data_IF_782095995471
#
_entry.id   IF_782095995471
#
_cell.length_a   1.000
_cell.length_b   1.000
_cell.length_c   1.000
_cell.angle_alpha   90.00
_cell.angle_beta   90.00
_cell.angle_gamma   90.00
#
_symmetry.space_group_name_H-M   'P 1'
#
loop_
_entity.id
_entity.type
_entity.pdbx_description
1 polymer ?
#
# COMPACT_ATOMS: atom_id res chain seq x y z
N UNK A 1 -7.80 -18.45 2.76
CA UNK A 1 -9.52 -17.83 2.39
C UNK A 1 -9.61 -17.06 3.66
N UNK A 2 -10.14 -17.87 4.96
CA UNK A 2 -10.23 -17.85 6.25
C UNK A 2 -9.63 -16.45 6.67
N UNK A 3 -8.47 -16.48 7.17
CA UNK A 3 -7.55 -15.40 7.78
C UNK A 3 -7.68 -14.05 6.61
N UNK A 4 -8.01 -14.30 5.70
CA UNK A 4 -7.88 -13.09 4.52
C UNK A 4 -9.41 -12.06 4.63
N UNK A 5 -10.47 -13.57 4.96
CA UNK A 5 -11.53 -12.93 5.08
C UNK A 5 -12.03 -11.86 6.56
N UNK A 6 -11.25 -12.36 7.91
CA UNK A 6 -10.92 -12.25 9.01
C UNK A 6 -10.24 -10.37 8.64
N UNK A 7 -9.24 -10.08 8.23
CA UNK A 7 -8.48 -9.18 8.26
C UNK A 7 -9.57 -8.24 7.53
N UNK A 8 -10.40 -8.25 6.64
CA UNK A 8 -11.82 -7.43 6.24
C UNK A 8 -13.30 -7.69 6.87
N UNK A 9 -13.42 -8.30 7.77
CA UNK A 9 -14.39 -8.49 8.92
C UNK A 9 -13.86 -7.44 10.27
N UNK A 10 -12.58 -7.79 10.74
CA UNK A 10 -12.21 -7.05 12.06
C UNK A 10 -12.08 -5.45 11.93
N UNK A 11 -11.87 -4.43 10.41
CA UNK A 11 -11.67 -3.10 10.47
C UNK A 11 -13.35 -2.90 10.32
N UNK A 12 -13.90 -3.88 9.65
CA UNK A 12 -15.66 -3.36 9.56
C UNK A 12 -16.34 -3.62 10.87
N UNK A 13 -16.23 -4.40 11.74
CA UNK A 13 -16.42 -4.22 13.02
C UNK A 13 -16.30 -2.95 14.00
N UNK A 14 -14.90 -2.67 13.51
CA UNK A 14 -14.51 -1.80 14.34
C UNK A 14 -15.23 -0.48 13.77
N UNK A 15 -15.73 -0.41 12.39
CA UNK A 15 -16.09 0.61 11.57
C UNK A 15 -17.54 0.50 12.53
N UNK A 16 -18.00 -0.67 12.01
CA UNK A 16 -19.73 -0.62 12.69
C UNK A 16 -19.65 -0.12 14.18
N UNK A 17 -18.77 -0.26 14.84
CA UNK A 17 -18.89 0.20 16.91
C UNK A 17 -18.03 1.65 16.82
N UNK A 18 -17.63 1.84 15.75
CA UNK A 18 -16.78 3.49 15.92
C UNK A 18 -17.55 4.48 16.69
N UNK A 19 -17.40 4.78 17.56
CA UNK A 19 -18.21 6.04 18.41
C UNK A 19 -16.86 7.39 17.54
N UNK A 20 -17.55 8.81 17.06
CA UNK A 20 -16.49 9.62 16.80
C UNK A 20 -16.35 10.11 18.71
N UNK A 21 -15.15 10.99 18.70
CA UNK A 21 -14.55 11.46 19.57
C UNK A 21 -14.14 13.17 19.14
N UNK A 22 -14.47 14.18 19.70
CA UNK A 22 -13.88 15.32 19.26
C UNK A 22 -12.32 15.34 19.62
N UNK A 23 -11.31 15.70 19.05
CA UNK A 23 -9.77 16.27 19.95
C UNK A 23 -10.17 18.01 19.26
N UNK A 24 -8.99 18.44 19.83
CA UNK A 24 -7.96 19.39 19.69
C UNK A 24 -6.90 19.71 18.98
N UNK A 25 -6.24 20.74 18.54
CA UNK A 25 -5.13 20.57 17.60
C UNK A 25 -4.57 22.22 17.40
N UNK A 26 -3.75 22.27 18.21
CA UNK A 26 -2.87 23.95 18.63
C UNK A 26 -2.03 23.81 17.27
N UNK A 27 -2.37 25.00 16.79
CA UNK A 27 -1.29 25.16 15.62
C UNK A 27 -1.37 26.65 15.51
N UNK A 28 -0.35 27.55 15.37
CA UNK A 28 -0.10 28.91 14.80
C UNK A 28 0.59 29.35 13.61
N UNK A 29 0.18 30.32 13.14
CA UNK A 29 1.02 30.91 12.01
C UNK A 29 1.55 32.23 12.31
N UNK A 30 2.92 31.76 11.89
CA UNK A 30 4.24 32.22 11.71
C UNK A 30 4.98 32.72 10.41
N UNK A 31 4.87 33.56 9.67
CA UNK A 31 5.75 34.32 8.60
C UNK A 31 4.99 33.06 7.39
N UNK A 32 3.66 33.60 7.50
CA UNK A 32 2.02 32.64 6.84
C UNK A 32 2.98 31.07 6.49
N UNK A 33 3.12 30.71 7.57
CA UNK A 33 3.84 29.35 7.85
C UNK A 33 2.85 28.35 9.45
N UNK A 34 2.30 27.36 8.82
CA UNK A 34 1.71 26.54 9.78
C UNK A 34 2.21 25.63 10.51
N UNK A 35 2.83 26.30 12.43
CA UNK A 35 3.63 25.17 12.73
C UNK A 35 2.55 24.50 13.40
N UNK A 36 2.88 23.46 14.17
CA UNK A 36 1.64 22.24 14.87
C UNK A 36 2.50 22.27 16.48
N UNK A 37 1.40 22.43 17.29
CA UNK A 37 2.50 22.39 19.15
C UNK A 37 2.68 20.43 18.47
N UNK A 38 3.98 20.24 19.54
CA UNK A 38 4.65 18.67 19.51
C UNK A 38 4.05 18.09 20.39
N UNK A 39 3.27 18.72 21.76
CA UNK A 39 2.46 17.87 22.43
C UNK A 39 1.37 16.87 21.74
N UNK A 40 1.02 17.36 20.78
CA UNK A 40 0.09 16.64 19.85
C UNK A 40 -1.51 16.89 20.30
N UNK A 41 -2.06 16.04 20.25
CA UNK A 41 -3.93 15.91 20.27
C UNK A 41 -4.38 16.75 21.75
N UNK A 42 -4.86 17.81 22.18
CA UNK A 42 -5.99 17.65 23.12
C UNK A 42 -7.25 16.85 23.33
N UNK A 43 -7.52 15.98 24.15
CA UNK A 43 -8.99 15.34 24.14
C UNK A 43 -9.95 16.03 25.13
N UNK A 44 -9.60 17.40 25.74
CA UNK A 44 -10.33 17.76 26.56
C UNK A 44 -10.49 19.48 25.73
N UNK A 45 -11.67 20.46 25.66
CA UNK A 45 -11.51 21.95 25.24
C UNK A 45 -10.90 22.34 26.33
N UNK A 46 -11.28 22.46 27.51
CA UNK A 46 -10.23 23.14 28.26
C UNK A 46 -9.01 22.75 28.16
N UNK A 47 -8.45 21.60 28.38
CA UNK A 47 -6.89 21.93 27.84
C UNK A 47 -7.01 22.43 26.61
N UNK A 48 -7.11 22.53 25.64
CA UNK A 48 -6.64 22.74 24.68
C UNK A 48 -6.99 24.58 24.47
N UNK A 49 -8.03 24.58 25.31
CA UNK A 49 -8.07 26.21 25.74
C UNK A 49 -6.71 26.88 26.70
N UNK A 50 -6.54 26.33 27.34
CA UNK A 50 -5.92 26.93 28.80
C UNK A 50 -4.18 26.99 27.52
N UNK A 51 -4.23 26.18 26.89
CA UNK A 51 -2.93 26.16 26.08
C UNK A 51 -2.88 27.13 25.10
N UNK A 52 -3.80 27.19 24.54
CA UNK A 52 -4.26 28.84 23.47
C UNK A 52 -4.10 30.05 24.26
N UNK A 53 -4.76 30.55 25.54
CA UNK A 53 -4.89 31.36 26.02
C UNK A 53 -2.93 31.39 26.87
N UNK A 54 -2.66 30.78 26.92
CA UNK A 54 -0.88 31.05 27.81
C UNK A 54 0.09 31.53 26.38
N UNK A 55 -0.67 31.26 25.06
CA UNK A 55 0.29 31.59 23.92
C UNK A 55 -0.50 33.07 23.09
N UNK A 56 -1.35 33.40 22.98
CA UNK A 56 -2.00 34.41 22.31
C UNK A 56 -1.44 35.79 22.48
N UNK A 57 -1.14 35.98 23.30
CA UNK A 57 -0.46 37.42 23.52
C UNK A 57 1.49 37.52 24.01
N UNK A 58 1.69 36.16 23.46
CA UNK A 58 3.19 36.22 23.36
C UNK A 58 3.82 35.81 22.07
N UNK A 59 4.97 36.30 21.90
CA UNK A 59 6.12 36.08 20.61
C UNK A 59 6.26 35.40 20.07
N UNK A 60 6.15 34.42 18.96
CA UNK A 60 6.77 33.44 18.76
C UNK A 60 8.35 33.31 18.26
N UNK A 61 8.99 32.32 19.04
CA UNK A 61 10.24 32.33 18.56
C UNK A 61 10.88 31.14 18.35
N UNK A 62 11.96 30.80 17.19
CA UNK A 62 12.46 29.85 16.19
C UNK A 62 13.68 29.45 17.60
N UNK A 63 13.27 27.89 17.54
CA UNK A 63 14.41 27.96 18.73
C UNK A 63 15.16 26.62 17.76
N UNK A 64 14.89 26.28 16.92
CA UNK A 64 15.69 25.66 16.23
C UNK A 64 15.58 25.60 14.99
N UNK A 65 16.86 25.30 13.40
CA UNK A 65 16.13 25.77 12.04
C UNK A 65 17.23 24.50 12.01
N UNK A 66 17.14 23.25 11.54
CA UNK A 66 17.79 22.26 10.63
C UNK A 66 17.51 22.24 9.48
N UNK A 67 18.62 21.40 8.56
CA UNK A 67 18.08 21.42 7.78
C UNK A 67 19.35 20.09 7.07
N UNK A 68 18.41 18.91 6.62
CA UNK A 68 18.98 17.37 6.58
C UNK A 68 19.17 17.22 4.77
N UNK A 69 20.02 17.05 4.48
CA UNK A 69 20.20 16.36 3.36
C UNK A 69 19.77 14.83 3.43
N UNK A 70 18.32 14.46 1.93
CA UNK A 70 18.52 13.22 2.23
C UNK A 70 18.50 12.66 0.75
N UNK A 71 18.82 11.72 0.67
CA UNK A 71 18.50 10.77 -1.53
C UNK A 71 17.25 9.84 -1.23
N UNK A 72 16.33 10.05 -2.24
CA UNK A 72 15.24 9.24 -2.29
C UNK A 72 15.84 8.32 -3.91
N UNK A 73 16.36 6.91 -3.45
CA UNK A 73 16.28 5.94 -4.75
C UNK A 73 15.39 5.46 -5.40
N UNK A 74 15.28 5.36 -6.71
CA UNK A 74 14.08 5.01 -7.78
C UNK A 74 13.59 3.57 -7.04
N UNK A 75 11.84 3.32 -6.82
CA UNK A 75 11.48 2.38 -6.94
C UNK A 75 11.98 0.94 -7.22
N UNK A 76 11.70 -0.31 -6.62
CA UNK A 76 12.04 -1.27 -6.79
C UNK A 76 11.55 -1.79 -8.02
N UNK A 77 11.69 -2.82 -9.54
CA UNK A 77 11.01 -3.12 -9.96
C UNK A 77 9.76 -4.03 -9.54
N UNK A 78 8.90 -4.16 -10.62
CA UNK A 78 7.47 -4.89 -9.87
C UNK A 78 8.01 -6.47 -9.55
N UNK A 79 7.26 -6.79 -8.79
CA UNK A 79 6.59 -8.41 -8.53
C UNK A 79 5.10 -8.31 -8.75
N UNK A 80 4.56 -9.34 -8.70
CA UNK A 80 2.92 -9.29 -9.11
C UNK A 80 2.34 -8.56 -8.44
N UNK A 81 2.63 -8.60 -6.94
CA UNK A 81 1.63 -7.88 -5.89
C UNK A 81 1.84 -6.10 -5.88
N UNK A 82 3.13 -5.93 -6.08
CA UNK A 82 2.91 -4.29 -5.99
C UNK A 82 2.62 -4.01 -7.34
N UNK A 83 2.92 -4.48 -8.60
CA UNK A 83 2.00 -4.33 -9.96
C UNK A 83 0.44 -3.99 -9.71
N UNK A 84 -0.30 -5.56 -9.42
CA UNK A 84 -1.55 -5.16 -9.04
C UNK A 84 -2.17 -3.91 -7.89
N UNK A 85 -1.22 -3.53 -6.49
CA UNK A 85 -1.14 -2.58 -6.11
C UNK A 85 -1.38 -1.50 -6.90
N UNK A 86 -0.34 -1.34 -7.75
CA UNK A 86 -0.19 0.17 -8.65
C UNK A 86 -2.00 0.34 -9.81
N UNK A 87 -1.60 -0.90 -10.32
CA UNK A 87 -2.98 -0.99 -11.47
C UNK A 87 -4.46 -0.73 -10.29
N UNK A 88 -4.21 -1.06 -9.69
CA UNK A 88 -5.65 -0.84 -8.05
C UNK A 88 -5.83 0.60 -8.21
N UNK A 89 -4.71 1.05 -7.60
CA UNK A 89 -4.63 2.40 -6.82
C UNK A 89 -4.52 3.30 -8.33
N UNK A 90 -4.19 3.28 -9.32
CA UNK A 90 -4.05 3.99 -10.52
C UNK A 90 -5.56 3.78 -11.69
N UNK A 91 -6.01 2.68 -11.99
CA UNK A 91 -7.04 1.99 -12.82
C UNK A 91 -7.66 1.81 -12.23
N UNK A 92 -7.84 1.06 -11.10
CA UNK A 92 -9.16 0.30 -9.92
C UNK A 92 -9.34 -0.87 -10.99
N UNK A 93 -8.20 -1.60 -11.26
CA UNK A 93 -8.08 -2.98 -12.11
C UNK A 93 -8.07 -4.13 -10.49
N UNK A 94 -8.86 -5.00 -10.93
CA UNK A 94 -8.65 -5.87 -9.59
C UNK A 94 -7.42 -6.69 -9.71
N UNK A 95 -7.05 -7.88 -9.05
CA UNK A 95 -6.12 -8.32 -8.52
C UNK A 95 -6.01 -9.62 -10.10
N UNK A 96 -7.17 -9.64 -9.92
CA UNK A 96 -7.63 -10.60 -11.05
C UNK A 96 -7.59 -10.05 -12.69
N UNK A 97 -7.45 -8.82 -12.96
CA UNK A 97 -8.25 -8.40 -13.99
C UNK A 97 -6.07 -8.09 -14.37
N UNK A 98 -5.42 -7.46 -13.23
CA UNK A 98 -4.47 -7.45 -13.49
C UNK A 98 -3.43 -8.34 -14.17
N UNK A 99 -3.95 -9.93 -13.09
CA UNK A 99 -3.16 -10.95 -13.26
C UNK A 99 -3.01 -11.10 -14.73
N UNK A 100 -4.61 -11.08 -15.54
CA UNK A 100 -5.23 -11.68 -16.84
C UNK A 100 -4.09 -10.71 -17.83
N UNK A 101 -4.07 -9.64 -17.18
CA UNK A 101 -3.73 -8.24 -18.23
C UNK A 101 -2.21 -8.71 -18.24
N UNK A 102 -1.56 -9.02 -17.15
CA UNK A 102 0.11 -9.30 -17.47
C UNK A 102 0.33 -10.51 -18.05
N UNK A 103 -0.37 -11.69 -17.62
CA UNK A 103 -0.39 -12.73 -18.69
C UNK A 103 -0.34 -12.95 -19.81
N UNK A 104 -1.39 -11.80 -20.59
CA UNK A 104 -1.66 -11.56 -21.86
C UNK A 104 -0.35 -10.97 -22.95
N UNK A 105 -0.06 -10.07 -21.96
CA UNK A 105 1.57 -9.28 -22.38
C UNK A 105 3.01 -10.27 -22.37
N UNK A 106 3.12 -11.15 -21.08
CA UNK A 106 3.90 -12.09 -21.36
C UNK A 106 3.54 -12.95 -22.75
N UNK A 107 2.72 -13.20 -22.92
CA UNK A 107 2.28 -14.59 -24.04
C UNK A 107 2.65 -13.69 -25.06
N UNK A 108 2.24 -12.48 -25.34
CA UNK A 108 2.66 -11.75 -26.54
C UNK A 108 4.59 -11.27 -26.32
N UNK A 109 5.10 -11.99 -25.24
CA UNK A 109 6.75 -11.59 -24.93
C UNK A 109 6.84 -9.83 -24.86
N UNK A 110 6.20 -9.50 -24.34
CA UNK A 110 6.31 -8.12 -24.32
C UNK A 110 6.82 -7.52 -22.74
N UNK A 111 6.44 -8.80 -22.22
CA UNK A 111 6.93 -8.69 -20.35
C UNK A 111 7.55 -9.74 -20.16
N UNK A 112 8.54 -10.18 -19.30
CA UNK A 112 8.95 -11.53 -18.34
C UNK A 112 7.91 -11.73 -17.43
N UNK A 113 8.20 -13.26 -17.35
CA UNK A 113 7.10 -13.92 -16.33
C UNK A 113 6.71 -13.10 -15.18
N UNK A 114 5.20 -12.83 -15.34
CA UNK A 114 4.99 -12.21 -14.42
C UNK A 114 3.90 -13.27 -12.89
N UNK A 115 4.42 -14.47 -12.60
CA UNK A 115 3.25 -14.91 -11.37
C UNK A 115 5.39 -15.01 -10.57
N UNK A 116 5.96 -14.23 -9.92
CA UNK A 116 7.12 -13.75 -9.56
C UNK A 116 6.64 -13.05 -8.15
N UNK A 117 7.87 -13.31 -7.15
CA UNK A 117 7.87 -12.61 -5.82
C UNK A 117 8.68 -11.90 -5.61
N UNK A 118 9.73 -11.69 -6.48
CA UNK A 118 10.91 -10.73 -6.65
C UNK A 118 10.55 -9.39 -7.19
N UNK A 119 11.88 -8.41 -6.55
CA UNK A 119 11.35 -6.95 -7.04
C UNK A 119 12.96 -7.18 -7.55
N UNK A 120 14.04 -8.31 -7.55
CA UNK A 120 15.50 -8.01 -8.03
C UNK A 120 15.17 -8.88 -9.49
N UNK A 121 16.48 -8.63 -9.95
CA UNK A 121 17.18 -8.81 -11.76
C UNK A 121 18.27 -9.72 -10.60
N UNK A 122 19.00 -10.63 -11.59
CA UNK A 122 19.68 -11.44 -11.71
C UNK A 122 21.15 -10.70 -11.91
N UNK A 123 22.58 -10.89 -11.95
CA UNK A 123 23.73 -10.36 -12.44
C UNK A 123 23.68 -10.40 -13.99
N UNK A 124 23.16 -11.76 -14.77
CA UNK A 124 23.98 -12.05 -15.83
C UNK A 124 22.69 -11.66 -16.85
N UNK A 125 21.12 -10.62 -16.46
CA UNK A 125 20.64 -9.76 -16.84
C UNK A 125 20.76 -8.48 -17.26
N UNK A 126 21.85 -7.93 -16.46
CA UNK A 126 22.17 -6.24 -16.69
C UNK A 126 22.65 -6.17 -17.74
N UNK A 127 23.48 -7.25 -18.89
CA UNK A 127 24.42 -7.31 -19.97
C UNK A 127 23.08 -7.09 -21.08
N UNK A 128 21.90 -7.65 -20.48
CA UNK A 128 20.75 -7.26 -21.89
C UNK A 128 19.79 -5.92 -21.49
N UNK A 129 19.94 -5.51 -20.24
CA UNK A 129 19.27 -4.36 -20.08
C UNK A 129 19.03 -2.87 -21.02
N UNK A 130 20.55 -2.96 -21.83
CA UNK A 130 20.77 -1.82 -23.13
C UNK A 130 20.14 -2.38 -23.74
N UNK A 131 19.89 -3.41 -24.61
CA UNK A 131 19.56 -4.15 -25.39
C UNK A 131 17.49 -4.11 -25.33
N UNK A 132 17.13 -4.01 -24.12
CA UNK A 132 15.93 -3.61 -23.79
C UNK A 132 15.39 -2.16 -23.60
N UNK A 133 16.08 -1.01 -23.41
CA UNK A 133 16.76 0.04 -23.32
C UNK A 133 16.13 0.71 -24.96
N UNK A 134 16.89 0.27 -26.04
CA UNK A 134 16.63 0.30 -27.54
C UNK A 134 15.22 -0.50 -27.79
N UNK A 135 15.05 -1.19 -27.30
CA UNK A 135 13.71 -1.73 -27.79
C UNK A 135 12.43 -0.44 -27.27
N UNK A 136 12.39 -0.41 -26.13
CA UNK A 136 12.00 0.66 -25.41
C UNK A 136 12.23 2.39 -26.12
N UNK A 137 13.49 2.77 -26.58
CA UNK A 137 13.31 4.02 -27.56
C UNK A 137 12.70 3.78 -28.84
N UNK A 138 12.32 2.66 -29.05
CA UNK A 138 11.61 2.07 -30.51
C UNK A 138 10.13 2.70 -30.44
N UNK A 139 9.61 2.31 -29.53
CA UNK A 139 8.26 2.06 -29.11
C UNK A 139 7.25 3.30 -29.26
N UNK A 140 6.23 3.01 -30.07
CA UNK A 140 4.89 3.60 -30.33
C UNK A 140 3.84 3.77 -30.12
N UNK A 141 3.04 4.81 -29.32
CA UNK A 141 1.72 4.50 -28.86
C UNK A 141 1.17 6.49 -29.27
N UNK A 142 0.08 5.96 -30.36
CA UNK A 142 -0.84 6.54 -30.84
C UNK A 142 -0.23 8.03 -31.34
N UNK A 143 0.95 7.41 -32.28
CA UNK A 143 1.73 8.35 -33.26
C UNK A 143 2.98 9.06 -32.41
N UNK A 144 3.29 8.97 -31.25
CA UNK A 144 4.03 9.12 -30.04
C UNK A 144 5.12 8.54 -29.66
N UNK A 145 6.44 8.46 -29.41
CA UNK A 145 7.35 7.71 -28.76
C UNK A 145 7.55 8.09 -27.35
N UNK A 146 6.58 7.39 -26.45
CA UNK A 146 6.80 7.99 -24.25
C UNK A 146 8.12 8.12 -23.94
N UNK A 147 8.79 6.85 -24.30
CA UNK A 147 9.66 6.95 -23.97
C UNK A 147 11.34 7.37 -24.39
N UNK A 148 10.92 7.95 -25.78
CA UNK A 148 12.42 8.01 -26.34
C UNK A 148 13.35 8.97 -25.13
N UNK A 149 12.69 9.90 -25.19
CA UNK A 149 13.42 11.11 -24.13
C UNK A 149 14.09 11.02 -22.94
N UNK A 150 13.19 9.51 -22.50
CA UNK A 150 13.97 9.06 -21.07
C UNK A 150 14.57 8.16 -21.45
N UNK A 151 14.87 7.26 -22.56
CA UNK A 151 16.02 6.64 -22.89
C UNK A 151 17.36 7.19 -23.13
N UNK A 152 16.93 8.83 -24.05
CA UNK A 152 18.01 9.36 -24.60
C UNK A 152 18.70 9.82 -23.96
N UNK A 153 18.01 10.36 -22.57
CA UNK A 153 19.01 10.64 -21.42
C UNK A 153 20.27 9.82 -20.86
N UNK A 154 20.02 8.70 -21.08
CA UNK A 154 20.08 7.21 -20.16
C UNK A 154 21.40 6.94 -21.44
N UNK A 155 21.35 7.26 -22.63
CA UNK A 155 22.23 6.85 -23.85
C UNK A 155 23.44 7.59 -23.48
N UNK A 156 24.55 6.62 -24.30
CA UNK A 156 25.95 7.05 -24.40
C UNK A 156 26.86 6.42 -23.43
N UNK A 157 26.29 6.41 -22.05
CA UNK A 157 26.93 5.21 -21.14
C UNK A 157 26.55 4.24 -20.46
N UNK A 158 27.37 3.60 -19.32
CA UNK A 158 26.67 2.28 -19.02
C UNK A 158 25.57 3.03 -18.35
N UNK A 159 25.04 1.64 -17.84
CA UNK A 159 23.40 1.87 -17.49
C UNK A 159 24.24 1.60 -15.60
N UNK A 160 23.60 2.45 -14.81
CA UNK A 160 23.87 2.28 -13.30
C UNK A 160 23.76 0.60 -12.89
N UNK A 161 24.22 0.10 -12.36
CA UNK A 161 24.03 -1.37 -11.79
C UNK A 161 23.97 -1.46 -10.15
N UNK A 162 22.97 -0.95 -9.81
CA UNK A 162 22.68 -0.70 -8.25
C UNK A 162 22.59 -2.17 -7.73
N UNK A 163 22.76 -2.08 -6.70
CA UNK A 163 22.62 -3.76 -5.77
C UNK A 163 21.41 -3.81 -5.40
N UNK A 164 20.08 -2.81 -5.43
CA UNK A 164 18.47 -2.63 -5.16
C UNK A 164 17.79 -3.13 -5.78
N UNK A 165 18.97 -3.12 -7.43
CA UNK A 165 17.81 -3.57 -8.68
C UNK A 165 18.96 -4.95 -9.10
N UNK A 166 19.74 -4.82 -8.97
CA UNK A 166 20.81 -6.79 -9.48
C UNK A 166 20.99 -7.21 -7.65
N UNK A 167 21.03 -8.26 -7.51
CA UNK A 167 20.96 -8.97 -6.69
C UNK A 167 20.29 -10.48 -6.85
N UNK A 168 21.50 -11.15 -7.36
CA UNK A 168 21.19 -12.83 -7.60
C UNK A 168 20.97 -13.45 -6.25
N UNK A 169 21.50 -12.92 -4.90
CA UNK A 169 20.76 -13.54 -3.82
C UNK A 169 19.20 -13.66 -3.32
N UNK A 170 19.04 -12.24 -3.92
CA UNK A 170 17.39 -12.40 -3.72
C UNK A 170 16.30 -12.33 -5.15
N UNK A 171 17.01 -13.06 -6.30
CA UNK A 171 16.00 -14.09 -7.20
C UNK A 171 16.13 -15.82 -6.76
N UNK A 172 15.16 -16.27 -6.91
CA UNK A 172 14.43 -17.30 -6.15
C UNK A 172 14.51 -18.22 -8.16
N UNK A 173 13.28 -18.54 -8.30
CA UNK A 173 13.14 -19.14 -10.07
C UNK A 173 12.83 -18.26 -10.57
N UNK A 174 12.60 -17.28 -10.41
CA UNK A 174 12.45 -15.71 -11.49
C UNK A 174 12.78 -14.60 -10.95
N UNK A 175 12.78 -13.38 -11.63
CA UNK A 175 13.14 -12.31 -11.30
C UNK A 175 12.42 -11.25 -11.68
N UNK A 176 12.65 -10.19 -11.22
CA UNK A 176 10.96 -8.91 -11.47
C UNK A 176 10.53 -9.21 -13.11
N UNK A 177 9.25 -8.47 -12.56
CA UNK A 177 8.84 -8.06 -14.13
C UNK A 177 9.47 -7.23 -14.98
N UNK A 178 9.92 -7.51 -16.06
CA UNK A 178 10.61 -6.15 -16.57
C UNK A 178 10.11 -6.21 -18.26
N UNK A 179 10.21 -5.57 -18.90
CA UNK A 179 9.88 -5.16 -20.22
C UNK A 179 11.24 -6.23 -21.19
N UNK A 180 10.46 -7.02 -22.32
CA UNK A 180 11.45 -7.79 -23.19
C UNK A 180 12.43 -6.73 -24.15
N UNK A 181 12.03 -5.36 -24.31
CA UNK A 181 12.75 -4.66 -25.75
C UNK A 181 11.54 -4.97 -26.78
N UNK A 182 11.18 -6.11 -26.85
CA UNK A 182 9.82 -6.26 -28.04
C UNK A 182 8.98 -4.99 -28.22
N UNK A 183 8.79 -4.35 -29.38
CA UNK A 183 8.09 -3.57 -29.46
C UNK A 183 6.56 -3.87 -29.78
N UNK A 184 5.82 -3.69 -28.59
CA UNK A 184 4.45 -3.35 -28.38
C UNK A 184 3.54 -3.22 -29.97
N UNK A 185 2.87 -3.87 -29.85
CA UNK A 185 1.59 -3.66 -31.39
C UNK A 185 0.33 -4.52 -30.71
N UNK A 186 -0.85 -3.42 -31.23
CA UNK A 186 -1.88 -3.52 -30.94
C UNK A 186 -2.59 -4.03 -30.02
N UNK A 187 -2.00 -3.36 -28.36
CA UNK A 187 -2.62 -3.12 -27.08
C UNK A 187 -3.90 -2.61 -26.68
N UNK A 188 -4.59 -3.82 -26.24
CA UNK A 188 -5.76 -2.86 -25.57
C UNK A 188 -5.07 -2.03 -24.56
N UNK A 189 -6.02 -0.94 -24.14
CA UNK A 189 -6.11 0.10 -23.20
C UNK A 189 -5.53 -0.38 -21.88
N UNK A 190 -5.98 -1.59 -21.32
CA UNK A 190 -5.74 -2.29 -19.75
C UNK A 190 -3.97 -2.17 -20.28
N UNK A 191 -3.91 -3.06 -21.40
CA UNK A 191 -2.64 -4.23 -21.58
C UNK A 191 -1.69 -2.83 -21.89
N UNK A 192 -1.87 -1.52 -22.48
CA UNK A 192 -0.63 -0.49 -22.11
C UNK A 192 -0.83 0.42 -21.27
N UNK A 193 -1.81 0.44 -20.51
CA UNK A 193 -1.74 1.38 -19.27
C UNK A 193 -0.72 0.32 -18.04
N UNK A 194 -1.02 -1.39 -18.14
CA UNK A 194 0.33 -2.09 -17.36
C UNK A 194 1.44 -2.10 -18.12
N UNK A 195 1.87 -2.20 -19.32
CA UNK A 195 3.07 -2.28 -19.90
C UNK A 195 3.48 -1.04 -19.81
N UNK A 196 2.63 0.41 -19.70
CA UNK A 196 3.77 1.27 -19.51
C UNK A 196 4.14 1.47 -17.82
N UNK A 197 3.32 1.53 -17.51
CA UNK A 197 4.04 1.46 -15.90
C UNK A 197 4.98 0.19 -15.79
N UNK A 198 5.14 -1.22 -16.25
CA UNK A 198 6.53 -1.57 -16.02
C UNK A 198 8.01 -1.23 -17.12
N UNK A 199 7.46 -0.69 -17.85
CA UNK A 199 8.49 0.22 -18.92
C UNK A 199 9.19 1.06 -18.22
N UNK A 200 7.97 2.19 -17.56
CA UNK A 200 8.64 3.25 -16.64
C UNK A 200 9.15 2.70 -15.65
N UNK A 201 9.00 1.83 -14.84
CA UNK A 201 9.63 1.23 -13.72
C UNK A 201 10.98 0.70 -14.26
N UNK A 202 10.80 0.13 -15.37
CA UNK A 202 12.56 -0.47 -15.69
C UNK A 202 13.26 0.89 -15.95
N UNK A 203 13.24 1.53 -16.76
CA UNK A 203 13.58 3.08 -16.97
C UNK A 203 13.95 3.49 -15.10
N UNK A 204 13.11 4.07 -14.62
CA UNK A 204 13.26 4.69 -13.41
C UNK A 204 14.80 3.87 -12.53
N UNK A 205 14.74 2.57 -12.76
CA UNK A 205 15.75 2.24 -11.51
C UNK A 205 17.26 2.48 -12.32
N UNK A 206 17.40 3.32 -13.42
CA UNK A 206 18.99 3.04 -14.04
C UNK A 206 18.84 4.94 -14.04
N UNK A 207 18.25 5.76 -13.42
CA UNK A 207 18.38 7.40 -12.96
C UNK A 207 18.71 7.49 -12.23
N UNK A 208 19.69 8.55 -11.67
CA UNK A 208 20.05 8.73 -10.37
C UNK A 208 18.76 8.72 -9.38
N UNK A 209 19.62 8.88 -7.94
CA UNK A 209 18.41 8.91 -7.00
C UNK A 209 17.66 10.43 -7.04
N UNK A 210 16.94 10.80 -6.20
CA UNK A 210 16.60 11.91 -5.70
C UNK A 210 17.15 12.64 -5.01
N UNK A 211 17.81 13.73 -5.02
CA UNK A 211 18.11 14.45 -3.90
C UNK A 211 17.17 15.68 -3.32
N UNK A 212 16.67 15.36 -2.20
CA UNK A 212 16.33 16.80 -1.65
C UNK A 212 16.69 16.65 -0.13
N UNK A 213 15.81 18.31 0.15
CA UNK A 213 16.79 18.93 1.85
C UNK A 213 15.64 19.07 2.73
N UNK A 214 15.38 18.19 4.07
CA UNK A 214 14.29 18.46 4.47
C UNK A 214 14.65 19.68 5.71
N UNK A 215 13.84 20.48 5.48
CA UNK A 215 13.95 21.44 6.45
C UNK A 215 12.93 21.42 7.97
N UNK A 216 13.31 20.93 8.72
CA UNK A 216 12.69 21.36 10.10
C UNK A 216 12.82 22.44 10.76
N UNK A 217 11.89 23.17 11.64
CA UNK A 217 11.52 24.54 11.85
C UNK A 217 10.76 23.94 13.44
N UNK A 218 12.08 24.61 14.34
CA UNK A 218 11.23 24.13 15.81
C UNK A 218 11.29 25.93 16.49
N UNK A 219 10.22 26.00 17.51
CA UNK A 219 9.75 27.40 17.77
C UNK A 219 8.95 26.66 18.76
N UNK A 220 8.72 27.97 19.59
CA UNK A 220 8.27 28.27 20.96
C UNK A 220 7.37 29.02 21.45
N UNK A 221 6.44 28.86 21.59
CA UNK A 221 5.98 30.56 22.75
C UNK A 221 5.56 29.94 23.91
N UNK A 222 6.50 30.92 24.80
CA UNK A 222 6.33 30.54 26.18
C UNK A 222 6.86 28.92 26.21
N UNK A 223 5.95 27.85 27.27
CA UNK A 223 6.18 26.67 27.15
C UNK A 223 5.94 25.70 26.17
N UNK A 224 5.37 26.13 25.28
CA UNK A 224 5.00 25.58 24.44
C UNK A 224 5.33 25.17 23.10
N UNK A 225 5.84 23.88 23.10
CA UNK A 225 6.80 23.95 21.47
C UNK A 225 5.82 23.42 20.30
N UNK A 226 6.36 24.08 19.04
CA UNK A 226 6.16 24.16 18.04
C UNK A 226 6.66 23.57 16.61
N UNK A 227 6.02 22.82 15.97
CA UNK A 227 6.98 22.13 14.72
C UNK A 227 6.45 22.06 13.36
N UNK A 228 7.05 22.59 12.69
CA UNK A 228 6.79 22.24 10.75
C UNK A 228 8.29 22.02 10.42
N UNK A 229 8.00 20.99 9.05
CA UNK A 229 8.97 20.28 8.26
C UNK A 229 8.59 20.99 6.69
N UNK A 230 9.17 21.13 6.01
CA UNK A 230 9.14 21.62 4.75
C UNK A 230 10.29 20.29 4.03
N UNK A 231 9.42 19.94 2.72
CA UNK A 231 10.81 18.96 1.77
C UNK A 231 10.85 19.88 0.68
N UNK A 232 12.05 20.36 -0.41
CA UNK A 232 12.67 20.89 -1.10
C UNK A 232 13.44 20.00 -2.26
N UNK A 233 12.92 19.41 -3.41
CA UNK A 233 13.80 18.81 -4.61
C UNK A 233 15.07 19.56 -4.70
N UNK A 234 16.13 18.98 -4.58
CA UNK A 234 17.64 19.70 -5.18
C UNK A 234 17.87 18.98 -6.05
N UNK A 235 17.68 17.80 -6.75
CA UNK A 235 17.66 17.05 -8.05
C UNK A 235 16.35 16.13 -8.51
N UNK A 236 15.72 16.45 -9.00
CA UNK A 236 14.49 15.03 -8.94
C UNK A 236 14.75 13.95 -9.36
N UNK A 237 16.05 13.41 -10.17
CA UNK A 237 16.74 12.12 -10.53
C UNK A 237 15.86 11.40 -11.09
N UNK A 238 15.03 10.28 -10.30
CA UNK A 238 14.19 9.62 -11.05
C UNK A 238 13.23 9.89 -11.24
N UNK A 239 12.39 10.78 -10.84
CA UNK A 239 11.22 11.59 -10.23
C UNK A 239 10.62 12.23 -11.88
N UNK A 240 11.92 12.74 -12.83
CA UNK A 240 11.61 13.07 -14.07
C UNK A 240 10.50 11.67 -15.07
N UNK A 241 10.95 10.72 -14.70
CA UNK A 241 10.59 9.40 -15.41
C UNK A 241 8.60 9.68 -15.18
N UNK A 242 8.15 10.09 -14.40
CA UNK A 242 6.87 9.89 -14.06
C UNK A 242 6.06 11.41 -13.95
N UNK A 243 6.94 12.56 -13.88
CA UNK A 243 6.90 14.15 -14.12
C UNK A 243 5.91 13.86 -15.20
N UNK A 244 6.73 13.76 -16.46
CA UNK A 244 6.60 13.69 -17.79
C UNK A 244 4.28 13.27 -18.38
N UNK A 245 4.18 13.04 -17.06
CA UNK A 245 2.45 12.50 -17.08
C UNK A 245 1.79 13.05 -16.39
N UNK A 246 1.64 14.60 -15.81
CA UNK A 246 1.03 15.71 -15.39
C UNK A 246 -0.57 15.24 -14.80
N UNK A 247 -0.54 13.67 -15.49
CA UNK A 247 -1.94 13.08 -14.58
C UNK A 247 -1.54 11.98 -13.43
N UNK A 248 -0.20 12.21 -12.69
CA UNK A 248 -0.13 11.46 -11.54
C UNK A 248 0.18 12.10 -10.36
N UNK A 249 -1.07 13.52 -10.20
CA UNK A 249 -1.13 13.93 -8.48
C UNK A 249 -0.73 12.81 -7.83
N UNK A 250 -0.62 12.86 -6.96
CA UNK A 250 -0.30 11.84 -5.32
C UNK A 250 -2.46 12.06 -5.63
N UNK A 251 -2.74 10.39 -5.45
CA UNK A 251 -4.44 10.21 -4.80
C UNK A 251 -4.49 10.66 -2.98
N UNK A 252 -5.72 11.29 -3.10
CA UNK A 252 -6.40 11.93 -1.54
C UNK A 252 -5.34 10.68 -0.72
N UNK A 253 -5.17 9.72 -1.17
CA UNK A 253 -4.59 8.31 0.17
C UNK A 253 -3.06 8.43 0.70
N UNK A 254 -2.07 9.30 -0.27
CA UNK A 254 -1.32 9.38 -0.43
C UNK A 254 -0.52 10.70 0.74
N UNK A 255 -1.87 11.42 0.74
CA UNK A 255 -1.66 13.11 1.61
C UNK A 255 -1.84 12.64 2.94
N UNK A 256 -2.60 11.41 3.35
CA UNK A 256 -2.62 11.12 4.57
C UNK A 256 -1.94 10.33 5.69
N UNK A 257 -0.98 10.10 5.07
CA UNK A 257 0.21 9.24 5.32
C UNK A 257 1.59 10.73 5.58
N UNK A 258 1.08 11.24 6.74
CA UNK A 258 2.30 12.35 7.63
C UNK A 258 3.33 12.50 6.49
N UNK A 259 2.72 12.84 4.92
CA UNK A 259 4.15 13.47 4.45
C UNK A 259 3.98 14.86 4.10
N UNK A 260 5.19 15.10 4.44
CA UNK A 260 5.98 16.08 4.40
C UNK A 260 6.12 16.90 3.19
N UNK A 261 4.67 17.07 2.57
CA UNK A 261 4.28 17.96 1.71
C UNK A 261 5.63 18.34 0.79
N UNK A 262 6.25 18.54 -0.61
CA UNK A 262 6.87 19.58 -0.81
C UNK A 262 6.70 21.04 -1.26
N UNK A 263 6.83 21.71 -0.34
CA UNK A 263 6.67 22.54 0.63
C UNK A 263 7.85 22.93 0.98
N UNK A 264 8.11 24.19 -0.15
CA UNK A 264 9.33 25.28 0.32
C UNK A 264 9.03 25.99 1.36
N UNK A 265 9.97 26.18 2.33
CA UNK A 265 9.74 26.59 3.64
C UNK A 265 9.92 27.98 3.53
N UNK A 266 9.93 29.13 3.83
CA UNK A 266 10.88 30.55 3.96
C UNK A 266 11.97 30.26 4.87
N UNK A 267 12.71 30.96 4.40
CA UNK A 267 14.27 31.45 5.27
C UNK A 267 13.62 31.78 7.01
N UNK A 268 14.04 30.75 8.28
CA UNK A 268 14.18 31.40 9.34
C UNK A 268 15.55 31.11 9.62
N UNK A 269 15.38 32.03 10.97
CA UNK A 269 16.72 32.44 11.60
C UNK A 269 16.22 31.83 13.34
N UNK A 270 17.30 30.69 13.97
CA UNK A 270 17.57 30.28 14.88
C UNK A 270 17.70 31.99 16.23
N UNK A 271 16.51 32.08 16.91
CA UNK A 271 16.48 33.38 17.97
C UNK A 271 15.38 34.30 17.03
N UNK A 272 15.00 34.50 15.92
CA UNK A 272 14.22 35.24 15.32
C UNK A 272 12.44 35.25 16.33
N UNK A 273 11.86 36.50 16.41
CA UNK A 273 10.83 36.25 17.20
C UNK A 273 10.05 37.20 16.70
N UNK A 274 9.02 36.93 16.72
CA UNK A 274 7.28 38.39 16.40
C UNK A 274 6.26 37.57 16.23
N UNK A 275 5.00 38.42 16.02
CA UNK A 275 3.73 38.46 16.79
C UNK A 275 3.37 37.07 15.55
N UNK A 276 2.52 36.39 15.76
CA UNK A 276 2.04 34.89 15.51
C UNK A 276 0.74 34.86 15.65
N UNK A 277 -0.62 33.67 15.03
CA UNK A 277 -1.50 33.45 15.11
C UNK A 277 -1.85 32.37 15.25
N UNK A 278 -2.01 31.84 16.61
CA UNK A 278 -2.43 30.64 17.24
C UNK A 278 -3.63 30.55 16.84
N UNK A 279 -4.14 29.36 16.54
CA UNK A 279 -5.72 29.04 16.28
C UNK A 279 -5.72 27.54 17.45
N UNK A 280 -6.73 27.13 17.72
CA UNK A 280 -7.45 25.68 18.50
C UNK A 280 -8.78 25.44 17.44
N UNK A 281 -7.79 24.28 16.34
CA UNK A 281 -8.81 23.55 15.51
C UNK A 281 -9.87 22.40 16.14
N UNK A 282 -10.71 22.31 16.21
CA UNK A 282 -11.70 21.28 16.79
C UNK A 282 -11.16 19.83 15.59
N UNK A 283 -11.52 18.86 15.88
CA UNK A 283 -11.33 17.96 14.58
C UNK A 283 -11.91 16.70 15.41
N UNK A 284 -12.62 15.47 14.54
CA UNK A 284 -12.86 14.87 14.60
C UNK A 284 -11.89 13.64 14.70
N UNK A 285 -12.53 12.02 15.57
CA UNK A 285 -11.80 11.17 15.19
C UNK A 285 -12.75 10.25 13.77
N UNK A 286 -11.62 9.80 13.03
CA UNK A 286 -12.33 8.89 11.55
C UNK A 286 -12.29 7.13 12.12
N UNK A 287 -13.16 6.53 12.05
CA UNK A 287 -13.14 5.35 11.78
C UNK A 287 -12.30 4.41 11.01
N UNK A 288 -11.38 4.04 11.15
CA UNK A 288 -10.81 3.28 10.33
C UNK A 288 -11.05 2.94 8.49
N UNK A 289 -10.51 2.80 7.39
CA UNK A 289 -11.10 2.94 5.91
C UNK A 289 -11.05 1.34 6.07
N UNK A 290 -12.15 1.13 5.12
CA UNK A 290 -12.40 -0.12 4.37
C UNK A 290 -11.15 -0.43 3.54
N UNK A 291 -10.65 -1.77 3.37
CA UNK A 291 -9.65 -2.18 2.85
C UNK A 291 -10.13 -1.74 0.83
N UNK A 292 -9.35 -1.52 0.17
CA UNK A 292 -9.62 -1.47 -0.99
C UNK A 292 -8.61 -2.95 -1.65
N UNK A 293 -8.84 -3.59 -3.21
CA UNK A 293 -7.89 -4.76 -3.00
C UNK A 293 -6.57 -4.16 -3.16
N UNK A 294 -5.98 -3.29 -3.39
CA UNK A 294 -4.89 -2.88 -2.83
C UNK A 294 -3.91 -2.55 -1.42
N UNK A 295 -4.78 -2.60 -0.73
CA UNK A 295 -4.52 -2.15 0.39
C UNK A 295 -4.67 -3.73 1.36
N UNK A 296 -5.87 -4.37 1.12
CA UNK A 296 -5.92 -6.13 1.34
C UNK A 296 -4.20 -6.82 0.71
N UNK A 297 -4.26 -6.49 -0.86
CA UNK A 297 -3.37 -7.03 -1.55
C UNK A 297 -1.70 -6.93 -0.31
N UNK A 298 -1.35 -5.96 0.07
CA UNK A 298 -0.49 -4.99 0.92
C UNK A 298 -0.69 -5.63 2.31
N UNK A 299 -1.86 -5.80 2.77
CA UNK A 299 -1.74 -6.41 3.91
C UNK A 299 -1.88 -8.18 3.95
N UNK A 300 -2.65 -8.98 3.08
CA UNK A 300 -1.85 -10.30 2.47
C UNK A 300 -0.39 -10.62 2.72
N UNK A 301 0.31 -9.62 2.13
CA UNK A 301 1.51 -9.55 1.70
C UNK A 301 1.93 -9.83 3.10
N UNK A 302 1.96 -8.83 4.04
CA UNK A 302 2.52 -8.39 4.89
C UNK A 302 2.56 -8.77 6.27
N UNK A 303 1.25 -9.78 6.15
CA UNK A 303 0.53 -10.13 7.04
C UNK A 303 1.11 -10.80 8.34
N UNK A 304 2.73 -10.84 8.31
CA UNK A 304 3.51 -11.94 9.35
C UNK A 304 3.41 -10.27 10.26
N UNK A 305 3.40 -9.05 9.94
CA UNK A 305 3.30 -8.31 11.22
C UNK A 305 2.20 -8.32 12.32
N UNK A 306 1.10 -9.19 12.03
CA UNK A 306 0.23 -9.47 12.89
C UNK A 306 0.81 -10.59 13.71
N UNK A 307 1.55 -11.13 13.51
CA UNK A 307 2.11 -12.71 14.32
C UNK A 307 3.23 -11.89 15.22
N UNK A 308 2.75 -12.32 16.82
CA UNK A 308 3.89 -11.85 17.87
C UNK A 308 4.97 -12.82 17.70
N UNK A 309 4.98 -13.88 17.64
CA UNK A 309 6.02 -14.84 17.45
C UNK A 309 7.11 -14.38 16.53
N UNK A 310 8.29 -14.35 16.68
CA UNK A 310 9.40 -14.03 15.44
C UNK A 310 9.92 -14.46 14.91
N UNK A 311 9.99 -15.75 15.01
CA UNK A 311 10.40 -17.04 14.11
C UNK A 311 9.09 -17.05 13.46
N UNK A 312 7.74 -17.85 13.44
CA UNK A 312 7.30 -17.39 12.51
C UNK A 312 6.47 -16.60 11.40
N UNK A 313 6.59 -15.09 12.58
CA UNK A 313 6.93 -13.60 11.68
C UNK A 313 8.28 -14.13 10.57
N UNK A 314 9.24 -14.45 10.85
CA UNK A 314 9.93 -14.72 10.13
C UNK A 314 9.86 -15.63 8.46
N UNK A 315 9.20 -16.57 9.27
CA UNK A 315 8.49 -16.92 8.67
C UNK A 315 7.45 -16.71 7.16
N UNK A 316 6.88 -15.88 7.21
CA UNK A 316 5.62 -15.72 6.53
C UNK A 316 6.49 -14.29 5.84
N UNK A 317 7.99 -13.88 5.86
CA UNK A 317 8.42 -12.62 5.46
C UNK A 317 8.33 -12.59 4.07
N UNK A 318 8.19 -13.71 3.04
CA UNK A 318 8.10 -13.82 1.29
C UNK A 318 7.10 -14.17 1.09
N UNK A 319 5.89 -14.84 1.95
CA UNK A 319 4.76 -15.25 1.19
C UNK A 319 3.40 -14.71 1.90
N UNK A 320 3.25 -14.06 3.28
CA UNK A 320 2.43 -13.62 4.07
C UNK A 320 1.42 -14.81 4.11
N UNK A 321 0.03 -14.15 3.86
CA UNK A 321 -1.08 -15.07 3.65
C UNK A 321 -0.95 -15.49 1.95
N UNK A 322 -0.68 -16.53 1.47
CA UNK A 322 -0.54 -17.20 0.00
C UNK A 322 0.56 -16.58 -0.69
N UNK A 323 0.58 -16.99 -1.48
CA UNK A 323 1.37 -16.77 -3.00
C UNK A 323 1.04 -15.68 -3.61
N UNK A 324 1.76 -14.81 -4.31
CA UNK A 324 1.43 -13.86 -5.03
C UNK A 324 0.48 -14.33 -6.26
N UNK A 325 0.87 -15.15 -7.06
CA UNK A 325 0.02 -16.35 -7.62
C UNK A 325 -1.33 -16.49 -7.53
N UNK A 326 -1.69 -17.00 -6.16
CA UNK A 326 -2.97 -17.25 -5.63
C UNK A 326 -3.91 -16.64 -4.81
N UNK A 327 -3.35 -15.30 -4.07
CA UNK A 327 -3.86 -13.69 -3.56
C UNK A 327 -5.28 -13.37 -4.52
N UNK A 328 -4.88 -13.07 -5.79
CA UNK A 328 -6.16 -13.06 -6.57
C UNK A 328 -7.23 -14.13 -6.48
N UNK A 329 -6.84 -15.44 -6.69
CA UNK A 329 -8.21 -16.23 -6.59
C UNK A 329 -8.42 -16.58 -5.40
N UNK A 330 -8.36 -16.09 -4.56
CA UNK A 330 -8.12 -16.49 -3.39
C UNK A 330 -9.74 -14.68 -2.59
N UNK A 331 -9.28 -13.74 -3.07
CA UNK A 331 -10.17 -12.57 -2.95
C UNK A 331 -11.61 -13.11 -3.94
N UNK A 332 -11.41 -13.53 -5.28
CA UNK A 332 -12.03 -13.59 -6.10
C UNK A 332 -13.43 -14.73 -5.46
N UNK A 333 -12.63 -15.48 -4.75
CA UNK A 333 -13.48 -16.99 -3.97
C UNK A 333 -14.33 -15.72 -3.04
N UNK A 334 -13.66 -15.17 -2.42
CA UNK A 334 -14.27 -14.38 -1.38
C UNK A 334 -16.08 -13.72 -1.49
N UNK A 335 -15.49 -13.34 -2.89
CA UNK A 335 -16.62 -12.43 -4.19
C UNK A 335 -17.80 -13.13 -4.34
N UNK A 336 -17.42 -14.78 -5.16
CA UNK A 336 -17.73 -15.47 -5.87
C UNK A 336 -19.22 -16.18 -4.35
N UNK A 337 -17.93 -16.53 -3.35
CA UNK A 337 -19.84 -16.96 -2.02
C UNK A 337 -19.78 -15.86 -1.14
N UNK A 338 -20.10 -14.23 -1.45
CA UNK A 338 -20.69 -13.60 -0.99
C UNK A 338 -20.56 -13.23 -0.04
N UNK A 339 -19.21 -13.68 0.68
CA UNK A 339 -18.14 -13.29 1.85
C UNK A 339 -18.12 -11.71 2.08
N UNK A 340 -17.66 -10.73 1.14
CA UNK A 340 -17.09 -9.81 0.45
C UNK A 340 -18.37 -9.02 -0.61
N UNK A 341 -18.25 -7.91 -0.99
CA UNK A 341 -18.97 -7.01 -1.54
C UNK A 341 -17.86 -5.60 -2.23
N UNK A 342 -17.81 -5.33 -3.24
CA UNK A 342 -17.84 -4.18 -3.57
C UNK A 342 -18.49 -2.79 -3.40
N UNK A 343 -17.74 -2.10 -2.92
CA UNK A 343 -18.30 -0.44 -2.64
C UNK A 343 -17.78 0.57 -3.46
N UNK A 344 -17.77 0.84 -4.59
CA UNK A 344 -17.11 1.72 -5.08
C UNK A 344 -15.64 0.73 -5.49
N UNK A 345 -14.28 1.13 -4.48
CA UNK A 345 -13.04 0.72 -4.39
C UNK A 345 -12.94 0.12 -3.12
N UNK A 346 -13.96 0.30 -1.69
CA UNK A 346 -13.90 -0.24 -0.56
C UNK A 346 -14.37 -1.68 -0.46
N UNK A 347 -14.02 -2.74 -0.15
CA UNK A 347 -14.28 -4.10 0.22
C UNK A 347 -15.52 -3.92 1.52
N UNK A 348 -16.13 -4.24 1.39
CA UNK A 348 -17.10 -4.27 2.79
C UNK A 348 -17.60 -5.80 3.10
N UNK A 349 -17.23 -6.56 4.72
CA UNK A 349 -17.64 -7.48 4.67
C UNK A 349 -19.05 -7.39 4.76
N UNK A 350 -19.61 -8.59 4.21
CA UNK A 350 -21.77 -8.87 3.91
C UNK A 350 -21.79 -9.91 5.75
N UNK A 351 -22.86 -9.56 5.67
CA UNK A 351 -23.45 -10.25 7.35
C UNK A 351 -22.76 -11.73 7.19
N UNK A 352 -23.13 -12.18 5.63
CA UNK A 352 -22.78 -13.98 5.46
C UNK A 352 -21.18 -13.95 6.26
N UNK A 353 -20.29 -13.07 5.73
CA UNK A 353 -19.28 -12.84 5.89
C UNK A 353 -18.49 -12.67 7.71
N UNK A 354 -19.19 -11.97 8.18
CA UNK A 354 -19.39 -11.30 9.58
C UNK A 354 -19.41 -12.69 10.29
N UNK A 355 -20.74 -13.43 9.83
CA UNK A 355 -21.20 -14.66 10.70
C UNK A 355 -20.37 -15.57 10.60
N UNK A 356 -19.86 -16.04 9.39
CA UNK A 356 -18.85 -16.98 8.93
C UNK A 356 -17.35 -16.97 10.16
N UNK A 357 -16.54 -15.89 10.08
CA UNK A 357 -16.08 -15.47 10.83
C UNK A 357 -16.46 -15.36 12.59
N UNK A 358 -17.21 -14.87 12.90
CA UNK A 358 -18.09 -15.24 14.35
C UNK A 358 -18.64 -16.90 14.50
N UNK A 359 -18.94 -17.47 13.54
CA UNK A 359 -19.49 -19.16 14.47
C UNK A 359 -17.79 -20.00 14.32
N UNK A 360 -16.98 -19.50 13.71
CA UNK A 360 -15.05 -19.78 13.95
C UNK A 360 -14.89 -19.95 15.16
N UNK A 361 -15.02 -21.01 16.06
CA UNK A 361 -14.51 -20.52 17.77
C UNK A 361 -12.71 -20.85 17.78
N UNK A 362 -11.82 -21.68 16.60
CA UNK A 362 -10.74 -22.06 16.84
C UNK A 362 -10.50 -20.97 16.24
N UNK A 363 -9.39 -20.12 17.00
CA UNK A 363 -8.98 -18.99 16.55
C UNK A 363 -8.12 -18.72 15.74
N UNK A 364 -7.24 -19.79 15.51
CA UNK A 364 -6.07 -19.90 15.10
C UNK A 364 -6.33 -20.10 13.63
N UNK A 365 -7.61 -20.60 13.03
CA UNK A 365 -8.10 -20.75 11.52
C UNK A 365 -8.23 -19.57 10.91
N UNK A 366 -9.03 -18.59 12.03
CA UNK A 366 -8.68 -16.75 11.79
C UNK A 366 -7.44 -16.01 11.78
N UNK A 367 -6.34 -16.58 11.87
CA UNK A 367 -5.45 -16.21 11.92
C UNK A 367 -4.63 -16.16 11.18
N UNK A 368 -3.53 -15.41 10.65
CA UNK A 368 -2.57 -15.54 9.67
C UNK A 368 -1.29 -16.46 10.38
N UNK A 369 -1.31 -16.66 11.51
CA UNK A 369 -0.44 -17.27 12.45
C UNK A 369 -0.21 -18.88 11.60
N UNK A 370 -1.58 -19.77 11.59
CA UNK A 370 -1.73 -20.67 11.25
C UNK A 370 -0.32 -21.32 9.74
N UNK A 371 -0.82 -19.86 9.24
CA UNK A 371 -0.42 -19.91 8.15
C UNK A 371 1.44 -20.13 8.28
N UNK A 372 1.69 -19.00 9.46
CA UNK A 372 3.83 -18.90 9.56
C UNK A 372 3.77 -20.49 9.88
N UNK A 373 2.84 -20.97 10.97
CA UNK A 373 3.03 -22.31 11.86
C UNK A 373 3.24 -23.03 10.56
N UNK A 374 2.41 -23.38 9.77
CA UNK A 374 2.90 -23.99 8.24
C UNK A 374 3.73 -23.95 7.88
N UNK A 375 4.08 -23.04 7.33
CA UNK A 375 5.57 -22.54 6.44
C UNK A 375 6.56 -22.51 7.11
N UNK A 376 6.95 -22.31 8.45
CA UNK A 376 8.16 -23.18 9.44
C UNK A 376 8.35 -24.39 9.24
N UNK A 377 7.18 -25.32 9.28
CA UNK A 377 7.16 -26.46 9.09
C UNK A 377 7.54 -27.21 7.76
N UNK A 378 6.85 -26.68 7.08
CA UNK A 378 7.58 -26.90 5.67
C UNK A 378 8.73 -26.71 5.21
N UNK A 379 9.59 -25.24 5.21
CA UNK A 379 10.54 -25.08 5.59
C UNK A 379 11.79 -25.99 6.43
N UNK A 380 10.85 -26.60 7.96
CA UNK A 380 12.34 -27.81 8.40
C UNK A 380 11.76 -28.74 7.91
N UNK A 381 11.09 -29.20 7.00
CA UNK A 381 11.04 -30.31 6.10
C UNK A 381 11.97 -30.04 4.97
N UNK A 382 12.15 -29.06 4.30
CA UNK A 382 12.78 -28.60 3.20
C UNK A 382 14.41 -29.31 3.55
N UNK A 383 14.64 -28.82 4.93
CA UNK A 383 16.10 -28.65 5.30
C UNK A 383 15.98 -29.89 6.62
N UNK A 384 14.83 -30.96 5.65
CA UNK A 384 15.31 -31.83 6.55
C UNK A 384 15.70 -31.95 8.15
N UNK A 385 15.41 -30.88 8.88
CA UNK A 385 15.21 -31.01 10.19
C UNK A 385 13.48 -31.36 11.24
N UNK A 386 12.67 -31.76 9.92
CA UNK A 386 11.47 -32.66 10.49
C UNK A 386 10.71 -33.20 9.67
N UNK A 387 10.40 -34.02 10.22
CA UNK A 387 9.94 -35.61 9.37
C UNK A 387 8.43 -35.25 8.99
N UNK A 388 8.37 -35.37 7.30
CA UNK A 388 6.94 -35.51 6.89
C UNK A 388 5.66 -36.66 7.37
N UNK A 389 6.01 -37.06 7.75
CA UNK A 389 5.23 -37.88 8.49
C UNK A 389 4.56 -37.55 9.70
N UNK A 390 5.24 -37.09 10.84
CA UNK A 390 5.28 -36.89 11.67
C UNK A 390 3.80 -34.84 11.58
N UNK A 391 4.84 -34.67 10.15
CA UNK A 391 4.32 -33.27 10.00
C UNK A 391 2.15 -33.58 9.73
N UNK A 392 2.17 -34.35 8.71
CA UNK A 392 0.99 -35.02 8.16
C UNK A 392 0.15 -35.55 9.27
N UNK A 393 0.49 -36.32 10.67
CA UNK A 393 0.01 -36.91 11.55
C UNK A 393 -0.60 -35.05 12.51
N UNK A 394 0.37 -34.72 12.92
CA UNK A 394 -0.52 -33.18 13.87
C UNK A 394 -1.47 -33.17 12.69
N UNK A 395 -1.20 -32.51 11.55
CA UNK A 395 -2.45 -32.20 10.99
C UNK A 395 -4.02 -33.04 10.81
N UNK A 396 -3.75 -34.66 10.56
CA UNK A 396 -4.61 -35.03 11.10
C UNK A 396 -5.50 -35.37 12.55
N UNK A 397 -4.21 -34.83 13.47
CA UNK A 397 -5.08 -34.72 15.31
C UNK A 397 -5.63 -33.83 14.95
N UNK A 398 -5.31 -32.26 14.31
CA UNK A 398 -6.09 -30.82 14.49
C UNK A 398 -7.33 -31.19 14.22
N UNK A 399 -7.32 -31.68 12.33
CA UNK A 399 -8.44 -32.02 12.08
C UNK A 399 -9.50 -32.59 12.66
N UNK A 400 -9.29 -33.75 13.26
CA UNK A 400 -9.87 -34.32 13.95
C UNK A 400 -10.54 -33.47 15.00
N UNK A 401 -9.65 -32.66 15.98
CA UNK A 401 -10.09 -32.01 16.96
C UNK A 401 -11.04 -30.97 16.09
N UNK A 402 -10.73 -30.26 15.83
CA UNK A 402 -11.79 -29.19 14.97
C UNK A 402 -13.24 -29.60 14.43
N UNK A 403 -13.02 -31.08 13.89
CA UNK A 403 -14.03 -31.63 13.82
C UNK A 403 -14.97 -32.33 14.73
N UNK A 404 -14.71 -32.08 15.49
CA UNK A 404 -15.13 -32.93 17.01
C UNK A 404 -15.83 -31.40 17.67
N UNK A 405 -14.92 -30.38 17.41
CA UNK A 405 -15.31 -29.35 18.45
C UNK A 405 -16.39 -28.79 17.55
N UNK A 406 -16.78 -28.67 16.27
CA UNK A 406 -17.94 -28.53 15.18
C UNK A 406 -19.15 -29.47 15.80
N UNK A 407 -18.93 -31.02 15.58
CA UNK A 407 -19.85 -31.59 15.76
C UNK A 407 -20.62 -31.61 17.03
N UNK A 408 -19.98 -31.45 18.31
CA UNK A 408 -20.19 -31.23 19.39
C UNK A 408 -21.01 -29.44 19.73
N UNK A 409 -21.13 -28.70 18.48
CA UNK A 409 -21.77 -27.27 19.02
C UNK A 409 -23.23 -27.45 18.84
N UNK A 410 -23.67 -27.31 19.91
CA UNK A 410 -25.16 -27.56 19.72
C UNK A 410 -26.03 -25.99 19.82
N UNK A 411 -25.27 -25.47 19.57
CA UNK A 411 -25.54 -23.74 19.49
C UNK A 411 -26.66 -23.44 18.72
N UNK A 412 -26.66 -24.18 17.64
CA UNK A 412 -28.04 -24.23 16.16
C UNK A 412 -27.71 -22.63 15.70
N UNK A 413 -26.85 -22.35 15.47
CA UNK A 413 -26.09 -20.93 14.98
C UNK A 413 -26.17 -21.00 13.50
N UNK A 414 -26.47 -20.19 13.17
CA UNK A 414 -26.46 -20.59 11.26
C UNK A 414 -26.36 -18.85 10.39
N UNK A 415 -25.54 -19.36 9.22
CA UNK A 415 -24.76 -18.04 8.78
C UNK A 415 -26.19 -17.71 7.58
N UNK A 416 -26.32 -16.89 7.75
CA UNK A 416 -27.48 -15.97 6.71
C UNK A 416 -26.75 -16.06 5.04
N UNK A 417 -27.76 -16.23 4.35
CA UNK A 417 -27.51 -16.75 2.96
C UNK A 417 -27.96 -15.65 2.08
N UNK A 418 -26.60 -15.17 1.47
CA UNK A 418 -26.91 -14.04 0.58
C UNK A 418 -28.33 -14.51 -0.33
N UNK A 419 -29.30 -13.97 -1.15
CA UNK A 419 -29.80 -14.30 -2.39
C UNK A 419 -28.83 -14.05 -3.43
N UNK A 420 -28.77 -14.82 -4.44
CA UNK A 420 -28.29 -14.51 -5.72
C UNK A 420 -29.20 -12.96 -6.19
N UNK A 421 -28.22 -12.02 -5.98
CA UNK A 421 -28.67 -10.66 -6.49
C UNK A 421 -29.76 -10.13 -5.97
N UNK A 422 -30.48 -8.64 -5.51
CA UNK A 422 -31.65 -7.73 -5.73
C UNK A 422 -32.27 -8.02 -6.50
N UNK A 423 -33.32 -8.22 -6.77
CA UNK A 423 -33.96 -8.04 -7.92
C UNK A 423 -34.26 -6.57 -8.00
N UNK A 424 -33.68 -5.67 -9.38
CA UNK A 424 -33.58 -4.45 -9.77
C UNK A 424 -35.62 -4.14 -9.84
N UNK A 425 -35.77 -3.16 -8.60
CA UNK A 425 -36.81 -2.83 -8.79
C UNK A 425 -36.81 -1.62 -7.48
N UNK A 426 -36.36 -0.69 -8.21
CA UNK A 426 -36.44 1.14 -7.94
C UNK A 426 -37.97 1.17 -7.88
N UNK A 427 -38.51 1.12 -6.57
CA UNK A 427 -40.27 2.05 -6.31
C UNK A 427 -39.96 3.24 -6.66
N UNK A 428 -40.44 3.88 -7.85
CA UNK A 428 -40.18 5.47 -7.98
C UNK A 428 -40.87 5.72 -6.91
N UNK A 429 -41.30 6.50 -5.90
CA UNK A 429 -42.54 7.49 -5.55
C UNK A 429 -43.45 8.08 -6.33
N UNK A 430 -44.43 7.41 -5.93
CA UNK A 430 -45.70 8.25 -6.47
C UNK A 430 -45.60 9.52 -5.84
N UNK A 431 -45.75 10.78 -7.21
CA UNK A 431 -46.02 12.37 -6.73
C UNK A 431 -47.61 12.08 -7.06
N UNK A 432 -48.25 12.31 -5.60
CA UNK A 432 -49.53 13.00 -5.41
C UNK A 432 -49.72 14.02 -6.25
N UNK A 433 -50.19 14.54 -7.12
CA UNK A 433 -50.13 16.02 -7.27
C UNK A 433 -51.65 16.33 -6.47
N UNK A 434 -51.57 17.31 -5.98
CA UNK A 434 -52.39 18.11 -5.64
C UNK A 434 -52.70 19.44 -6.72
N UNK A 435 -54.45 19.42 -6.90
CA UNK A 435 -54.59 20.55 -7.70
C UNK A 435 -54.86 21.84 -6.57
#
# INVERSE_FOLDING_TARGET
QTPTLALIVNPQKEIDNFVSEPYWVLSTIYRDTTFVATKGKFTSKEEGEKAFETIADKPFTVTSVQKKNGVEAPPHLYDLTSLQVDCNRKFSMSAEQTLNTIQSLYEKKLTTYPRVDTQFLSDDIYPKCPGTMNGLYQVQHNGVQPYAQLVKVLGGKPLKKSKKVFDTSKVTDHHAIIPTGVRPSSLTDFEWKVYDLIAKRFISVFYPDCKFATTTVMGTVDEVEFKVTGKQILEPGWHVVYDASKDELPTEQEKNDKTDEVKTLPAFTKGESGPHTPTLTEKWTTPPKYYTEATLLRAMETAGKFVEDEELRAAMKENGIGRPSSRAGIIETLFKRYYIRRDKKNLLATPTGIELIDIIKEELLKSCELTGIWEKKLRDIEHQQYDPAQFVNELKEQITAIVNQVLADNSNRRVTLMPDKPSGKRSKPKQEGTQ
#
